data_IF_030984428312
#
_entry.id   IF_030984428312
#
_cell.length_a   1.000
_cell.length_b   1.000
_cell.length_c   1.000
_cell.angle_alpha   90.00
_cell.angle_beta   90.00
_cell.angle_gamma   90.00
#
_symmetry.space_group_name_H-M   'P 1'
#
loop_
_entity.id
_entity.type
_entity.pdbx_description
1 polymer ?
#
# COMPACT_ATOMS: atom_id res chain seq x y z
N UNK A 1 -2.37 1.91 -29.82
CA UNK A 1 -1.96 2.53 -30.69
C UNK A 1 -1.35 4.03 -29.33
N UNK A 2 0.14 3.84 -29.55
CA UNK A 2 0.81 4.54 -28.70
C UNK A 2 1.88 3.76 -28.74
N UNK A 3 2.94 4.11 -29.88
CA UNK A 3 3.96 2.98 -30.38
C UNK A 3 5.13 4.52 -29.88
N UNK A 4 4.94 4.97 -28.21
CA UNK A 4 6.28 5.53 -28.11
C UNK A 4 7.74 5.03 -28.78
N UNK A 5 7.89 5.81 -29.47
CA UNK A 5 9.00 5.58 -30.73
C UNK A 5 9.80 6.82 -30.27
N UNK A 6 11.45 7.02 -30.03
CA UNK A 6 12.10 7.84 -29.90
C UNK A 6 12.06 9.59 -30.16
N UNK A 7 11.44 9.44 -31.53
CA UNK A 7 10.55 10.08 -32.27
C UNK A 7 9.79 11.35 -31.86
N UNK A 8 8.73 10.34 -30.99
CA UNK A 8 7.74 11.00 -30.48
C UNK A 8 7.83 11.35 -28.92
N UNK A 9 9.27 10.93 -28.30
CA UNK A 9 9.97 11.73 -26.82
C UNK A 9 10.51 12.78 -27.39
N UNK A 10 10.94 12.99 -28.66
CA UNK A 10 11.62 14.38 -28.82
C UNK A 10 10.86 15.37 -29.11
N UNK A 11 9.57 14.80 -30.24
CA UNK A 11 8.54 15.93 -30.43
C UNK A 11 7.83 16.43 -29.03
N UNK A 12 7.94 15.24 -27.94
CA UNK A 12 7.06 15.87 -26.81
C UNK A 12 8.08 17.13 -26.00
N UNK A 13 9.14 16.43 -26.54
CA UNK A 13 10.29 17.72 -25.77
C UNK A 13 10.27 19.07 -26.35
N UNK A 14 10.31 19.09 -27.79
CA UNK A 14 10.26 20.02 -28.18
C UNK A 14 8.74 20.90 -27.80
N UNK A 15 7.74 20.46 -28.27
CA UNK A 15 6.52 21.20 -27.80
C UNK A 15 6.71 21.47 -26.15
N UNK A 16 6.95 20.63 -25.34
CA UNK A 16 7.38 20.90 -23.69
C UNK A 16 8.44 22.70 -23.76
N UNK A 17 9.42 22.74 -24.68
CA UNK A 17 10.16 23.71 -24.61
C UNK A 17 8.87 24.81 -25.25
N UNK A 18 8.61 25.03 -26.30
CA UNK A 18 7.87 26.34 -27.22
C UNK A 18 6.83 26.41 -25.86
N UNK A 19 5.91 25.55 -25.16
CA UNK A 19 4.86 25.99 -24.55
C UNK A 19 5.57 26.75 -23.39
N UNK A 20 6.47 25.98 -22.89
CA UNK A 20 6.86 26.38 -21.57
C UNK A 20 8.18 27.25 -21.52
N UNK A 21 8.48 26.94 -22.36
CA UNK A 21 9.88 27.55 -22.56
C UNK A 21 11.07 27.07 -22.34
N UNK A 22 12.87 26.92 -23.02
CA UNK A 22 13.66 26.43 -22.57
C UNK A 22 14.37 26.63 -21.14
N UNK A 23 13.95 28.29 -20.62
CA UNK A 23 14.48 28.53 -19.64
C UNK A 23 13.61 28.08 -18.51
N UNK A 24 12.10 27.65 -18.06
CA UNK A 24 11.40 27.47 -17.53
C UNK A 24 11.20 26.15 -16.96
N UNK A 25 11.36 25.09 -18.11
CA UNK A 25 11.01 23.84 -17.99
C UNK A 25 12.27 23.20 -16.51
N UNK A 26 13.66 23.61 -17.24
CA UNK A 26 14.42 23.03 -15.84
C UNK A 26 14.16 23.97 -14.36
N UNK A 27 13.60 24.64 -14.70
CA UNK A 27 13.29 25.33 -12.94
C UNK A 27 11.57 24.62 -12.16
N UNK A 28 11.21 24.29 -13.39
CA UNK A 28 10.10 23.69 -12.95
C UNK A 28 10.10 22.20 -12.28
N UNK A 29 11.06 21.43 -13.48
CA UNK A 29 11.50 19.89 -12.88
C UNK A 29 12.12 20.36 -10.99
N UNK A 30 13.01 21.13 -11.47
CA UNK A 30 14.09 21.39 -9.93
C UNK A 30 12.58 21.67 -9.05
N UNK A 31 11.94 22.83 -9.10
CA UNK A 31 11.01 22.91 -8.36
C UNK A 31 10.06 21.38 -7.74
N UNK A 32 9.38 20.83 -8.93
CA UNK A 32 8.73 19.46 -8.73
C UNK A 32 9.45 18.49 -8.02
N UNK A 33 10.43 18.30 -8.32
CA UNK A 33 11.84 17.37 -7.77
C UNK A 33 11.55 17.25 -6.42
N UNK A 34 12.41 18.80 -5.79
CA UNK A 34 12.45 18.98 -4.77
C UNK A 34 11.19 19.02 -3.51
N UNK A 35 9.68 19.41 -4.43
CA UNK A 35 8.80 19.00 -3.69
C UNK A 35 8.47 17.31 -3.40
N UNK A 36 8.39 16.34 -4.59
CA UNK A 36 8.55 15.22 -4.58
C UNK A 36 9.43 14.69 -3.75
N UNK A 37 10.79 15.05 -3.14
CA UNK A 37 12.03 14.60 -2.78
C UNK A 37 11.31 15.03 -1.08
N UNK A 38 10.95 15.63 -0.77
CA UNK A 38 10.58 16.36 0.35
C UNK A 38 9.41 15.57 0.77
N UNK A 39 8.03 15.52 -0.01
CA UNK A 39 7.03 14.29 0.14
C UNK A 39 7.46 13.45 0.83
N UNK A 40 8.18 12.55 -0.73
CA UNK A 40 9.00 10.95 -0.50
C UNK A 40 9.55 10.94 0.86
N UNK A 41 10.71 11.80 1.69
CA UNK A 41 10.87 11.90 2.82
C UNK A 41 9.72 11.92 4.28
N UNK A 42 8.66 12.92 4.18
CA UNK A 42 8.15 13.04 5.17
C UNK A 42 7.31 11.62 5.01
N UNK A 43 6.66 11.32 3.84
CA UNK A 43 6.06 10.20 3.89
C UNK A 43 7.01 8.62 4.27
N UNK A 44 8.25 8.58 3.96
CA UNK A 44 8.96 7.77 4.89
C UNK A 44 9.15 7.87 6.02
N UNK A 45 9.51 8.85 6.45
CA UNK A 45 9.59 8.90 7.88
C UNK A 45 8.21 8.32 8.21
N UNK A 46 7.59 8.92 7.82
CA UNK A 46 5.58 8.34 8.40
C UNK A 46 5.84 7.32 8.48
N UNK A 47 6.42 6.74 7.58
CA UNK A 47 5.90 5.17 7.27
C UNK A 47 6.84 4.48 8.46
N UNK A 48 8.13 4.99 8.49
CA UNK A 48 8.64 4.26 9.41
C UNK A 48 7.98 4.63 11.01
N UNK A 49 7.94 5.93 11.48
CA UNK A 49 6.90 5.94 12.45
C UNK A 49 5.78 5.43 12.62
N UNK A 50 4.98 5.67 11.71
CA UNK A 50 3.43 4.40 11.47
C UNK A 50 4.08 2.94 11.85
N UNK A 51 4.89 2.38 11.30
CA UNK A 51 5.33 1.13 11.11
C UNK A 51 5.73 0.59 12.18
N UNK A 52 6.49 1.71 13.37
CA UNK A 52 6.54 1.33 14.77
C UNK A 52 5.11 1.17 15.58
N UNK A 53 4.74 2.57 15.28
CA UNK A 53 3.61 3.02 16.06
C UNK A 53 1.68 1.32 16.06
N UNK A 54 2.22 1.13 14.58
CA UNK A 54 1.29 0.03 14.60
C UNK A 54 1.89 -1.41 14.82
N UNK A 55 3.28 -1.74 14.24
CA UNK A 55 3.94 -2.94 14.39
C UNK A 55 3.39 -3.76 15.79
N UNK A 56 3.16 -2.97 17.32
CA UNK A 56 3.29 -3.54 18.64
C UNK A 56 1.58 -3.89 17.97
N UNK A 57 0.47 -3.00 17.90
CA UNK A 57 -0.89 -3.09 18.09
C UNK A 57 -1.24 -3.83 17.13
N UNK A 58 -0.57 -3.90 15.76
CA UNK A 58 -1.09 -5.40 14.84
C UNK A 58 -0.60 -6.85 15.06
N UNK A 59 0.69 -6.67 15.91
CA UNK A 59 1.16 -8.03 16.81
C UNK A 59 0.11 -8.39 17.74
N UNK A 60 0.05 -7.37 19.16
CA UNK A 60 -1.11 -7.67 20.23
C UNK A 60 -2.60 -8.48 19.34
N UNK A 61 -2.98 -8.11 18.00
CA UNK A 61 -4.03 -7.94 17.52
C UNK A 61 -3.80 -9.17 16.58
N UNK A 62 -3.02 -9.64 16.27
CA UNK A 62 -2.76 -10.97 15.61
C UNK A 62 -2.92 -12.05 16.46
N UNK A 63 -2.13 -11.83 17.58
CA UNK A 63 -2.00 -12.97 18.72
C UNK A 63 -3.63 -12.85 19.50
N UNK A 64 -4.14 -12.11 19.64
CA UNK A 64 -5.16 -12.08 20.11
C UNK A 64 -6.38 -12.59 19.42
N UNK A 65 -6.48 -12.19 17.88
CA UNK A 65 -7.40 -13.01 16.76
C UNK A 65 -6.93 -14.61 16.84
N UNK A 66 -5.54 -14.56 17.00
CA UNK A 66 -5.63 -16.37 17.12
C UNK A 66 -5.83 -17.17 18.63
N UNK A 67 -5.75 -16.46 19.35
CA UNK A 67 -6.15 -16.63 20.41
C UNK A 67 -7.71 -17.14 20.59
N UNK A 68 -8.53 -15.91 19.93
CA UNK A 68 -9.90 -15.91 20.08
C UNK A 68 -10.50 -17.03 18.67
N UNK A 69 -9.38 -16.87 17.76
CA UNK A 69 -9.88 -18.20 16.62
C UNK A 69 -9.50 -19.74 17.57
N UNK A 70 -8.21 -19.74 18.12
CA UNK A 70 -7.97 -21.20 18.86
C UNK A 70 -9.82 -21.53 19.81
N UNK A 71 -10.15 -20.45 20.73
CA UNK A 71 -10.90 -20.78 21.40
C UNK A 71 -11.94 -21.15 20.49
N UNK A 72 -12.58 -20.45 19.61
CA UNK A 72 -14.17 -19.89 18.40
C UNK A 72 -13.80 -21.43 17.95
N UNK A 73 -12.67 -22.45 17.44
CA UNK A 73 -12.19 -23.22 16.67
C UNK A 73 -12.76 -24.14 17.44
N UNK A 74 -12.30 -24.70 18.82
CA UNK A 74 -12.31 -25.58 20.01
C UNK A 74 -13.84 -25.38 19.98
N UNK A 75 -14.77 -24.22 20.35
CA UNK A 75 -15.85 -24.31 20.51
C UNK A 75 -16.85 -24.61 19.49
N UNK A 76 -16.41 -24.56 18.44
CA UNK A 76 -16.63 -25.16 16.64
C UNK A 76 -16.96 -26.40 17.17
N UNK A 77 -15.83 -27.15 17.05
CA UNK A 77 -15.29 -28.76 17.07
C UNK A 77 -16.25 -29.47 17.88
N UNK A 78 -16.30 -28.61 19.44
CA UNK A 78 -17.10 -29.13 20.36
C UNK A 78 -18.52 -28.96 20.16
N UNK A 79 -18.97 -28.02 19.39
CA UNK A 79 -20.29 -27.81 19.04
C UNK A 79 -20.30 -28.98 17.98
N UNK A 80 -19.70 -28.95 17.01
CA UNK A 80 -19.93 -29.50 15.77
C UNK A 80 -20.02 -31.03 15.88
N UNK A 81 -18.95 -31.78 17.05
CA UNK A 81 -19.26 -33.30 17.38
C UNK A 81 -20.22 -33.26 18.18
N UNK A 82 -21.11 -32.66 19.04
CA UNK A 82 -22.18 -32.99 19.43
C UNK A 82 -22.96 -32.99 18.75
N UNK A 83 -23.55 -32.11 17.77
CA UNK A 83 -23.74 -31.62 16.31
C UNK A 83 -23.79 -33.20 15.23
N UNK A 84 -22.67 -33.78 15.34
CA UNK A 84 -22.48 -34.62 14.75
C UNK A 84 -22.57 -35.95 15.49
N UNK A 85 -22.92 -35.99 16.52
CA UNK A 85 -23.46 -37.04 17.26
C UNK A 85 -24.35 -37.26 17.62
N UNK A 86 -25.83 -35.97 17.10
CA UNK A 86 -27.00 -35.63 17.13
C UNK A 86 -27.74 -36.07 15.90
N UNK A 87 -26.73 -35.64 14.57
CA UNK A 87 -27.32 -36.30 13.13
C UNK A 87 -26.72 -37.58 13.26
N UNK A 88 -26.09 -38.57 13.62
CA UNK A 88 -26.30 -39.77 13.48
C UNK A 88 -27.01 -40.44 14.31
N UNK A 89 -27.96 -40.10 15.00
CA UNK A 89 -28.84 -40.70 16.11
C UNK A 89 -29.88 -40.20 15.35
N UNK A 90 -30.48 -41.05 14.33
CA UNK A 90 -31.87 -41.11 13.67
C UNK A 90 -31.65 -42.24 12.17
#
# INVERSE_FOLDING_TARGET
MFNFSGSEIVFLLILGLVVLGPEKLPIVLRKAGRLYGEFKRVTSDAQSDFRQAFAEPIKDFQDAANEYKSVFTSAADEVGSSLKETVDTD
#
